data_IF_958806476400
#
_entry.id   IF_958806476400
#
_cell.length_a   1.000
_cell.length_b   1.000
_cell.length_c   1.000
_cell.angle_alpha   90.00
_cell.angle_beta   90.00
_cell.angle_gamma   90.00
#
_symmetry.space_group_name_H-M   'P 1'
#
loop_
_entity.id
_entity.type
_entity.pdbx_description
1 polymer ?
#
# COMPACT_ATOMS: atom_id res chain seq x y z
N UNK A 1 31.27 4.51 12.20
CA UNK A 1 30.74 3.02 12.12
C UNK A 1 29.32 3.24 12.32
N UNK A 2 29.21 2.97 11.13
CA UNK A 2 27.26 2.74 10.66
C UNK A 2 27.15 1.29 10.96
N UNK A 3 26.34 0.91 12.16
CA UNK A 3 26.25 -0.26 12.44
C UNK A 3 25.75 -1.11 11.60
N UNK A 4 25.71 -2.82 11.56
CA UNK A 4 25.08 -3.18 10.45
C UNK A 4 23.33 -3.07 10.13
N UNK A 5 23.01 -2.56 9.46
CA UNK A 5 21.82 -2.52 9.07
C UNK A 5 21.28 -3.78 9.25
N UNK A 6 20.14 -3.69 9.71
CA UNK A 6 19.48 -4.99 9.48
C UNK A 6 18.66 -5.55 8.88
N UNK A 7 18.54 -6.16 7.98
CA UNK A 7 18.15 -6.74 6.85
C UNK A 7 16.81 -8.26 6.91
N UNK A 8 15.67 -7.63 6.21
CA UNK A 8 14.53 -8.66 6.57
C UNK A 8 14.30 -8.66 4.62
N UNK A 9 14.50 -9.99 4.54
CA UNK A 9 14.33 -10.39 3.07
C UNK A 9 14.94 -9.56 1.86
N UNK A 10 16.08 -9.02 1.99
CA UNK A 10 16.96 -8.22 1.54
C UNK A 10 16.55 -6.73 1.33
N UNK A 11 15.76 -6.42 2.16
CA UNK A 11 14.92 -5.36 2.74
C UNK A 11 15.85 -4.26 4.42
N UNK A 12 16.03 -3.16 4.48
CA UNK A 12 16.25 -2.66 5.50
C UNK A 12 15.16 -2.21 6.37
N UNK A 13 15.69 -2.84 7.55
CA UNK A 13 14.52 -2.78 8.80
C UNK A 13 14.81 -1.50 9.04
N UNK A 14 13.71 -0.61 9.14
CA UNK A 14 13.12 0.77 9.53
C UNK A 14 12.56 1.26 11.03
N UNK A 15 11.78 -0.43 11.25
CA UNK A 15 11.23 -0.49 12.73
C UNK A 15 10.39 -2.06 12.63
N UNK A 16 10.77 -2.66 13.89
CA UNK A 16 10.02 -4.17 13.54
C UNK A 16 8.57 -4.30 14.14
N UNK A 17 8.16 -3.19 15.06
CA UNK A 17 7.06 -3.45 15.66
C UNK A 17 6.09 -1.85 15.76
N UNK A 18 5.76 -1.59 14.75
CA UNK A 18 5.06 -2.42 13.41
C UNK A 18 6.17 -2.41 12.74
N UNK A 19 6.16 -3.46 11.52
CA UNK A 19 7.24 -3.70 10.76
C UNK A 19 7.20 -2.48 9.84
N UNK A 20 8.53 -2.37 9.54
CA UNK A 20 8.58 -1.12 8.41
C UNK A 20 9.75 -1.55 7.37
N UNK A 21 9.68 -2.03 6.52
CA UNK A 21 10.93 -2.29 5.49
C UNK A 21 11.28 -1.32 4.48
N UNK A 22 12.42 -0.80 4.31
CA UNK A 22 12.98 0.31 3.03
C UNK A 22 13.50 -0.65 1.96
N UNK A 23 13.39 -0.43 1.28
CA UNK A 23 14.04 -0.84 -0.67
C UNK A 23 15.36 -0.31 -0.25
N UNK A 24 16.04 -1.63 -0.39
CA UNK A 24 17.69 -0.88 -0.44
C UNK A 24 17.90 0.30 -1.77
N UNK A 25 18.26 1.18 -1.83
CA UNK A 25 17.79 2.42 -2.80
C UNK A 25 19.17 1.88 -4.01
N UNK A 26 20.39 1.94 -3.58
CA UNK A 26 20.99 1.01 -4.94
C UNK A 26 20.53 0.04 -5.66
N UNK A 27 19.47 -0.90 -5.31
CA UNK A 27 19.05 -1.79 -6.03
C UNK A 27 18.22 -1.90 -6.30
N UNK A 28 17.56 -0.01 -7.01
CA UNK A 28 16.84 0.15 -8.13
C UNK A 28 17.06 -0.31 -9.75
N UNK A 29 16.96 -0.98 -10.85
CA UNK A 29 17.77 -1.13 -11.46
C UNK A 29 16.45 -1.20 -12.68
N UNK A 30 15.42 -0.93 -12.73
CA UNK A 30 14.81 -0.76 -13.85
C UNK A 30 12.98 -0.17 -13.27
N UNK A 31 12.55 0.28 -14.25
CA UNK A 31 11.46 1.00 -14.27
C UNK A 31 10.15 0.39 -12.94
N UNK A 32 10.04 -0.99 -12.97
CA UNK A 32 9.61 -1.70 -12.29
C UNK A 32 10.41 -2.17 -11.12
N UNK A 33 9.57 -1.68 -9.87
CA UNK A 33 10.17 -2.46 -8.41
C UNK A 33 9.59 -3.35 -8.75
N UNK A 34 10.84 -4.71 -8.54
CA UNK A 34 10.27 -6.25 -7.90
C UNK A 34 9.42 -6.44 -6.54
N UNK A 35 9.02 -6.87 -6.38
CA UNK A 35 7.94 -7.39 -5.19
C UNK A 35 8.57 -7.50 -4.30
N UNK A 36 9.76 -8.52 -4.40
CA UNK A 36 10.56 -8.77 -2.69
C UNK A 36 11.13 -7.20 -2.94
N UNK A 37 11.32 -6.64 -3.45
CA UNK A 37 12.31 -4.49 -3.23
C UNK A 37 11.32 -3.74 -2.36
N UNK A 38 10.12 -4.11 -2.75
CA UNK A 38 8.86 -3.21 -2.44
C UNK A 38 9.14 -2.89 -0.94
N UNK A 39 9.06 -1.46 -0.67
CA UNK A 39 9.20 -0.74 0.67
C UNK A 39 7.91 -1.64 1.45
N UNK A 40 7.64 -1.70 2.61
CA UNK A 40 6.66 -1.89 3.72
C UNK A 40 6.56 -0.97 4.16
N UNK A 41 5.15 -0.24 4.74
CA UNK A 41 5.20 0.30 5.44
C UNK A 41 3.86 -0.38 6.00
N UNK A 42 4.03 -0.51 7.71
CA UNK A 42 3.05 -0.81 8.17
C UNK A 42 1.92 0.26 9.66
N UNK A 43 1.03 0.32 9.97
CA UNK A 43 1.10 0.97 11.47
C UNK A 43 0.47 -0.14 12.47
N UNK A 44 0.09 -1.31 11.83
CA UNK A 44 -0.71 -2.05 12.74
C UNK A 44 0.10 -3.42 12.50
N UNK A 45 -0.52 -4.46 13.10
CA UNK A 45 0.04 -6.04 12.90
C UNK A 45 -0.82 -6.57 11.38
N UNK A 46 -0.12 -6.97 10.69
CA UNK A 46 -0.56 -7.51 9.47
C UNK A 46 -1.69 -8.64 9.84
N UNK A 47 -2.95 -8.87 9.44
CA UNK A 47 -4.09 -9.57 9.28
C UNK A 47 -3.80 -10.52 8.23
N UNK A 48 -3.93 -12.15 9.37
CA UNK A 48 -4.00 -13.46 8.52
C UNK A 48 -5.62 -13.13 7.94
N UNK A 49 -5.78 -13.09 6.97
CA UNK A 49 -6.74 -13.22 5.87
C UNK A 49 -7.19 -14.74 5.35
N UNK A 50 -8.92 -14.97 5.70
CA UNK A 50 -9.36 -16.30 4.87
C UNK A 50 -9.74 -15.78 3.52
N UNK A 51 -9.20 -16.30 2.44
CA UNK A 51 -10.09 -15.43 1.38
C UNK A 51 -11.44 -15.90 0.97
N UNK A 52 -11.86 -17.32 1.56
CA UNK A 52 -12.90 -17.48 1.13
C UNK A 52 -13.86 -16.63 2.28
N UNK A 53 -13.85 -16.36 3.49
CA UNK A 53 -14.61 -15.75 4.48
C UNK A 53 -14.52 -14.37 4.02
N UNK A 54 -13.30 -13.49 3.29
CA UNK A 54 -13.18 -12.15 3.32
C UNK A 54 -14.45 -11.57 2.26
N UNK A 55 -14.55 -10.53 2.56
CA UNK A 55 -15.88 -9.65 1.80
C UNK A 55 -15.36 -7.99 2.16
N UNK A 56 -15.62 -7.47 0.71
CA UNK A 56 -15.37 -6.63 0.42
C UNK A 56 -16.94 -5.71 0.62
N UNK A 57 -17.16 -5.11 1.58
CA UNK A 57 -18.55 -4.08 1.99
C UNK A 57 -18.33 -2.44 1.27
N UNK A 58 -19.59 -2.26 0.25
CA UNK A 58 -19.27 -1.03 0.36
C UNK A 58 -21.10 -0.70 0.46
N UNK A 59 -20.38 0.62 1.68
CA UNK A 59 -21.64 0.77 2.30
C UNK A 59 -21.23 2.28 2.39
N UNK A 60 -22.58 3.16 3.48
CA UNK A 60 -22.27 4.11 3.84
C UNK A 60 -23.51 5.54 2.91
N UNK A 61 -23.15 6.30 2.75
CA UNK A 61 -23.66 7.54 1.90
C UNK A 61 -24.14 6.73 0.76
N UNK A 62 -24.69 6.30 0.03
CA UNK A 62 -24.84 4.99 -1.30
C UNK A 62 -26.63 4.46 -0.92
N UNK A 63 -27.01 4.68 -2.42
CA UNK A 63 -28.31 3.97 -2.50
C UNK A 63 -28.71 2.40 -2.32
N UNK A 64 -27.73 1.71 -2.37
CA UNK A 64 -27.30 0.56 -2.53
C UNK A 64 -26.46 -0.31 -2.25
N UNK A 65 -26.04 -0.38 -0.84
CA UNK A 65 -25.27 -0.94 -0.02
C UNK A 65 -25.18 -2.60 -0.77
N UNK A 66 -23.95 -3.14 -0.66
CA UNK A 66 -23.64 -4.56 -1.14
C UNK A 66 -22.44 -4.86 -0.36
N UNK A 67 -22.33 -6.43 -0.65
CA UNK A 67 -21.01 -6.97 -0.19
C UNK A 67 -20.68 -8.01 -1.52
N UNK A 68 -18.94 -8.03 -1.51
CA UNK A 68 -18.38 -8.94 -2.81
C UNK A 68 -17.57 -9.98 -2.20
N UNK A 69 -17.70 -11.01 -2.71
CA UNK A 69 -16.59 -12.33 -2.30
C UNK A 69 -15.23 -11.66 -2.57
N UNK A 70 -14.25 -12.22 -2.75
CA UNK A 70 -12.93 -12.36 -3.71
C UNK A 70 -12.92 -12.68 -4.87
N UNK A 71 -13.89 -13.90 -5.05
CA UNK A 71 -13.49 -14.66 -6.40
C UNK A 71 -14.74 -13.74 -7.74
N UNK A 72 -15.99 -12.72 -6.81
CA UNK A 72 -16.95 -12.19 -6.99
C UNK A 72 -15.79 -10.65 -7.70
N UNK A 73 -15.44 -9.70 -6.95
CA UNK A 73 -14.74 -8.96 -7.29
C UNK A 73 -13.59 -9.43 -8.17
N UNK A 74 -12.92 -10.68 -8.48
CA UNK A 74 -11.94 -10.92 -9.66
C UNK A 74 -13.02 -10.75 -11.34
N UNK A 75 -14.12 -10.70 -10.94
CA UNK A 75 -14.73 -11.43 -11.92
C UNK A 75 -15.20 -9.74 -12.86
N UNK A 76 -15.68 -9.04 -12.21
CA UNK A 76 -15.51 -7.49 -12.42
C UNK A 76 -14.49 -7.27 -13.48
N UNK A 77 -14.56 -6.15 -14.31
CA UNK A 77 -13.59 -5.27 -15.00
C UNK A 77 -12.62 -5.01 -14.34
N UNK A 78 -11.33 -5.16 -14.75
CA UNK A 78 -10.12 -5.00 -13.89
C UNK A 78 -8.96 -4.25 -14.84
N UNK A 79 -8.23 -2.60 -14.23
CA UNK A 79 -7.11 -2.25 -15.35
C UNK A 79 -6.01 -2.56 -14.46
N UNK A 80 -5.18 -2.62 -15.08
CA UNK A 80 -3.68 -2.71 -15.44
C UNK A 80 -2.98 -1.15 -15.29
N UNK A 81 -2.30 -0.62 -14.46
CA UNK A 81 -1.51 0.77 -14.62
C UNK A 81 -0.35 0.44 -13.97
N UNK A 82 0.77 1.27 -14.57
CA UNK A 82 2.13 1.26 -13.33
C UNK A 82 1.54 3.04 -12.33
N UNK A 83 2.29 2.35 -11.46
CA UNK A 83 1.34 3.29 -9.93
C UNK A 83 3.18 3.31 -9.38
N UNK A 84 3.97 4.80 -8.74
CA UNK A 84 4.34 4.71 -7.88
C UNK A 84 3.89 5.40 -6.58
N UNK A 85 4.11 4.21 -5.65
CA UNK A 85 3.50 4.53 -4.29
C UNK A 85 4.98 5.44 -3.45
N UNK A 86 4.61 6.32 -2.79
CA UNK A 86 5.62 7.29 -2.01
C UNK A 86 5.11 6.82 -0.74
N UNK A 87 5.75 6.89 0.43
CA UNK A 87 5.57 7.33 1.62
C UNK A 87 6.12 8.60 1.36
N UNK A 88 4.80 9.83 2.71
CA UNK A 88 4.74 11.15 2.89
C UNK A 88 6.48 10.93 3.98
N UNK A 89 6.58 10.11 4.45
CA UNK A 89 8.30 10.10 4.67
C UNK A 89 9.51 9.55 4.76
N UNK A 90 9.13 9.30 3.10
CA UNK A 90 10.91 9.11 2.41
C UNK A 90 11.39 10.12 2.88
N UNK A 91 12.42 9.99 2.74
CA UNK A 91 13.81 10.95 3.09
C UNK A 91 13.43 11.56 4.48
N UNK A 92 12.77 11.20 5.15
CA UNK A 92 12.95 11.65 7.01
C UNK A 92 14.02 11.93 7.56
N UNK A 93 15.20 10.94 7.50
CA UNK A 93 16.18 11.03 7.76
C UNK A 93 17.04 11.83 7.52
N UNK A 94 17.18 12.44 7.07
CA UNK A 94 18.08 13.62 6.17
C UNK A 94 17.45 14.96 6.76
N UNK A 95 16.46 14.94 7.15
CA UNK A 95 15.69 16.25 7.96
C UNK A 95 16.28 16.86 8.58
N UNK A 96 16.53 18.15 9.02
CA UNK A 96 17.15 18.83 10.08
C UNK A 96 16.40 19.88 10.57
N UNK A 97 15.70 20.02 11.89
CA UNK A 97 16.14 19.07 12.94
C UNK A 97 15.40 17.77 12.38
N UNK A 98 15.78 16.62 13.45
CA UNK A 98 15.48 15.70 13.23
C UNK A 98 14.11 15.54 13.88
N UNK A 99 13.27 14.73 12.76
CA UNK A 99 11.63 14.75 13.74
C UNK A 99 11.07 13.18 13.78
N UNK A 100 10.32 12.81 14.78
CA UNK A 100 9.65 11.85 14.61
C UNK A 100 9.38 11.57 13.70
N UNK A 101 9.01 9.43 13.96
CA UNK A 101 8.87 8.54 13.22
C UNK A 101 9.63 8.09 12.29
N UNK A 102 9.04 6.97 11.43
CA UNK A 102 10.33 6.25 10.77
C UNK A 102 11.28 6.72 10.09
N UNK A 103 12.73 6.79 10.69
CA UNK A 103 13.44 7.46 10.23
C UNK A 103 13.93 6.61 8.74
N UNK A 104 13.36 7.33 7.56
CA UNK A 104 13.47 6.54 6.03
C UNK A 104 14.71 7.01 5.18
N UNK A 105 15.73 6.63 4.62
CA UNK A 105 16.01 7.07 3.42
C UNK A 105 15.70 7.29 2.58
N UNK A 106 16.04 6.63 1.48
CA UNK A 106 15.84 7.27 0.11
C UNK A 106 14.99 6.34 -0.92
N UNK A 107 14.81 4.83 -0.27
CA UNK A 107 13.46 3.48 -0.58
C UNK A 107 12.61 3.41 -0.17
N UNK A 108 11.86 4.57 0.66
CA UNK A 108 10.61 4.81 0.78
C UNK A 108 9.38 5.00 -0.14
N UNK A 109 9.72 4.43 -1.47
CA UNK A 109 8.74 5.07 -2.55
C UNK A 109 9.41 2.92 -3.47
N UNK A 110 8.04 3.20 -4.31
CA UNK A 110 8.93 2.30 -5.27
C UNK A 110 7.79 2.30 -6.74
N UNK A 111 7.86 1.64 -7.78
CA UNK A 111 6.44 1.68 -8.98
C UNK A 111 6.80 0.38 -9.32
N UNK A 112 5.25 0.39 -8.98
CA UNK A 112 4.73 -1.54 -9.73
C UNK A 112 3.58 -1.25 -10.85
N UNK A 113 3.53 -2.82 -10.84
CA UNK A 113 2.19 -2.73 -12.18
C UNK A 113 1.19 -3.20 -11.29
N UNK A 114 -0.15 -2.43 -11.12
CA UNK A 114 -1.34 -2.61 -10.28
C UNK A 114 -2.57 -3.00 -11.43
N UNK A 115 -2.64 -3.89 -10.90
CA UNK A 115 -4.22 -4.71 -11.38
C UNK A 115 -5.44 -4.78 -10.09
N UNK A 116 -6.76 -3.87 -10.87
CA UNK A 116 -7.36 -3.93 -10.00
C UNK A 116 -8.94 -3.40 -10.39
N UNK A 117 -9.69 -3.76 -9.95
CA UNK A 117 -11.30 -3.15 -9.86
C UNK A 117 -11.35 -1.93 -9.87
N UNK A 118 -11.57 -0.68 -10.85
CA UNK A 118 -11.82 0.95 -10.50
C UNK A 118 -12.56 0.68 -9.54
N UNK A 119 -12.33 1.71 -9.09
CA UNK A 119 -12.97 1.96 -7.67
C UNK A 119 -14.67 2.67 -7.96
N UNK A 120 -14.83 3.63 -9.15
CA UNK A 120 -15.76 4.07 -9.89
C UNK A 120 -16.46 3.25 -9.93
N UNK A 121 -16.47 1.57 -10.56
CA UNK A 121 -17.17 0.80 -10.96
C UNK A 121 -18.21 0.50 -9.47
N UNK A 122 -17.42 0.10 -8.75
CA UNK A 122 -18.00 -0.20 -7.25
C UNK A 122 -19.15 0.79 -6.95
N UNK A 123 -18.59 2.02 -7.22
CA UNK A 123 -19.18 3.63 -6.60
C UNK A 123 -20.52 3.82 -7.48
N UNK A 124 -20.44 3.48 -8.38
CA UNK A 124 -21.32 3.56 -9.79
C UNK A 124 -22.36 2.41 -9.47
N UNK A 125 -22.41 1.38 -8.80
CA UNK A 125 -23.16 -0.19 -8.98
C UNK A 125 -23.92 0.49 -7.37
N UNK A 126 -23.30 0.73 -6.54
CA UNK A 126 -23.64 1.32 -5.03
C UNK A 126 -24.75 2.49 -4.86
N UNK A 127 -24.53 3.57 -5.77
CA UNK A 127 -25.20 4.72 -6.12
C UNK A 127 -24.75 5.76 -5.47
N UNK A 128 -23.64 6.40 -5.43
CA UNK A 128 -23.51 7.17 -4.44
C UNK A 128 -24.09 8.18 -4.41
N UNK A 129 -24.71 8.94 -3.03
CA UNK A 129 -25.48 10.16 -2.80
C UNK A 129 -24.64 11.21 -3.52
N UNK A 130 -25.62 12.03 -3.69
CA UNK A 130 -24.93 13.77 -3.97
C UNK A 130 -24.71 14.63 -2.85
N UNK A 131 -24.97 14.06 -1.47
CA UNK A 131 -24.31 14.89 0.14
C UNK A 131 -22.81 13.87 0.35
N UNK A 132 -22.77 13.04 -0.28
CA UNK A 132 -21.21 12.14 -0.19
C UNK A 132 -20.18 13.38 -0.24
N UNK A 133 -19.43 13.29 1.11
CA UNK A 133 -17.97 14.26 0.79
C UNK A 133 -16.75 13.58 0.74
N UNK A 134 -16.67 12.41 0.95
CA UNK A 134 -15.54 11.31 0.65
C UNK A 134 -16.23 9.74 1.20
N UNK A 135 -14.86 9.05 0.32
CA UNK A 135 -14.84 7.64 0.48
C UNK A 135 -13.77 6.86 1.68
#
# INVERSE_FOLDING_TARGET
MQGEQQLIDGKIVRCEDPLNLEMPFEKLDGFITPTEAFYVRTHFPIPKIDKNKWRLRVEGEVKKPFELGYDELLKLESRKIPVTLECAGNNRNFLEPKVKGAQWGLGAVGNAEWTGVPLSILLDRAGVHSGAGEV
#
